data_IF_924479428949
#
_entry.id   IF_924479428949
#
_cell.length_a   1.000
_cell.length_b   1.000
_cell.length_c   1.000
_cell.angle_alpha   90.00
_cell.angle_beta   90.00
_cell.angle_gamma   90.00
#
_symmetry.space_group_name_H-M   'P 1'
#
loop_
_entity.id
_entity.type
_entity.pdbx_description
1 polymer ?
#
# COMPACT_ATOMS: atom_id res chain seq x y z
N UNK A 1 14.62 -9.87 26.47
CA UNK A 1 15.37 -10.05 24.78
C UNK A 1 14.03 -10.19 24.34
N UNK A 2 13.46 -9.10 23.77
CA UNK A 2 12.11 -9.01 22.98
C UNK A 2 12.61 -9.60 21.20
N UNK A 3 12.36 -10.59 21.11
CA UNK A 3 13.03 -10.74 19.44
C UNK A 3 12.42 -9.85 19.02
N UNK A 4 13.32 -9.32 18.08
CA UNK A 4 13.28 -8.36 17.22
C UNK A 4 13.31 -9.16 15.89
N UNK A 5 11.92 -9.78 15.52
CA UNK A 5 11.20 -10.44 14.31
C UNK A 5 10.81 -8.98 13.32
N UNK A 6 11.68 -8.99 12.69
CA UNK A 6 11.26 -8.26 11.20
C UNK A 6 9.81 -8.53 10.64
N UNK A 7 8.84 -7.95 10.92
CA UNK A 7 7.71 -8.59 10.43
C UNK A 7 7.38 -9.04 8.97
N UNK A 8 7.26 -10.41 9.06
CA UNK A 8 7.06 -11.60 7.96
C UNK A 8 6.39 -10.92 6.85
N UNK A 9 6.55 -10.63 5.80
CA UNK A 9 5.68 -9.87 4.68
C UNK A 9 4.66 -11.54 4.15
N UNK A 10 3.43 -11.13 5.13
CA UNK A 10 1.99 -12.05 4.84
C UNK A 10 2.02 -12.11 3.31
N UNK A 11 1.63 -11.03 2.56
CA UNK A 11 0.97 -10.82 1.56
C UNK A 11 1.97 -9.79 0.54
N UNK A 12 2.62 -10.16 -0.71
CA UNK A 12 2.62 -9.83 -1.95
C UNK A 12 2.06 -9.89 -2.94
N UNK A 13 1.34 -9.39 -3.60
CA UNK A 13 1.04 -9.37 -5.21
C UNK A 13 0.92 -8.46 -5.90
N UNK A 14 1.17 -8.34 -7.22
CA UNK A 14 1.39 -7.77 -8.53
C UNK A 14 0.76 -8.62 -9.25
N UNK A 15 -1.03 -7.37 -9.68
CA UNK A 15 -1.57 -7.77 -10.51
C UNK A 15 -1.46 -6.87 -11.99
N UNK A 16 -1.66 -7.47 -13.12
CA UNK A 16 -2.02 -6.28 -14.45
C UNK A 16 -3.27 -6.40 -14.42
N UNK A 17 -3.87 -5.08 -14.62
CA UNK A 17 -5.42 -5.00 -14.84
C UNK A 17 -5.57 -4.51 -16.11
N UNK A 18 -5.01 -3.66 -16.82
CA UNK A 18 -5.23 -3.16 -17.72
C UNK A 18 -3.49 -2.95 -18.96
N UNK A 19 -2.97 -2.92 -20.17
CA UNK A 19 -2.12 -2.95 -21.29
C UNK A 19 -1.52 -1.85 -20.44
N UNK A 20 -0.29 -2.20 -19.76
CA UNK A 20 0.99 -1.45 -18.84
C UNK A 20 0.68 -0.57 -17.79
N UNK A 21 -1.00 -1.27 -17.06
CA UNK A 21 -1.55 -0.74 -15.81
C UNK A 21 -1.21 -2.54 -14.68
N UNK A 22 -0.64 -1.49 -13.48
CA UNK A 22 -0.78 -2.74 -12.60
C UNK A 22 -1.48 -2.13 -11.06
N UNK A 23 -1.78 -3.35 -10.07
CA UNK A 23 -1.95 -3.09 -9.19
C UNK A 23 -1.28 -3.58 -8.30
N UNK A 24 -0.24 -2.99 -6.94
CA UNK A 24 0.50 -3.94 -6.04
C UNK A 24 -0.22 -3.81 -5.05
N UNK A 25 -0.42 -4.91 -4.23
CA UNK A 25 -1.19 -5.19 -2.88
C UNK A 25 0.19 -5.66 -1.83
N UNK A 26 0.98 -4.56 -0.83
CA UNK A 26 1.66 -5.48 0.09
C UNK A 26 0.49 -5.32 1.54
N UNK A 27 1.07 -6.48 1.96
CA UNK A 27 0.20 -6.72 3.40
C UNK A 27 1.30 -7.29 4.64
N UNK A 28 1.41 -6.86 5.30
CA UNK A 28 2.07 -7.26 6.63
C UNK A 28 1.19 -6.86 8.13
N UNK A 29 1.42 -7.88 8.53
CA UNK A 29 0.03 -8.17 9.97
C UNK A 29 0.89 -9.97 10.34
N UNK A 30 0.64 -9.42 12.12
CA UNK A 30 0.87 -8.34 13.03
C UNK A 30 1.75 -7.06 12.15
N UNK A 31 1.82 -6.13 12.53
CA UNK A 31 3.45 -5.15 12.32
C UNK A 31 2.91 -4.48 13.72
N UNK A 32 3.94 -4.22 14.51
CA UNK A 32 4.46 -3.05 15.71
C UNK A 32 3.46 -2.15 15.56
N UNK A 33 2.66 -2.03 16.62
CA UNK A 33 1.44 -1.47 16.42
C UNK A 33 1.57 0.24 17.32
N UNK A 34 2.80 0.25 17.81
CA UNK A 34 3.48 1.77 18.18
C UNK A 34 4.44 2.26 17.58
N UNK A 35 4.41 1.68 16.02
CA UNK A 35 5.05 1.89 14.87
C UNK A 35 3.64 2.53 13.76
N UNK A 36 2.62 0.99 13.46
CA UNK A 36 2.04 1.51 12.67
C UNK A 36 0.41 0.97 13.37
N UNK A 37 0.51 2.04 13.61
CA UNK A 37 -1.54 1.95 14.26
C UNK A 37 -2.44 1.41 13.37
N UNK A 38 -3.29 0.67 13.09
CA UNK A 38 -3.38 0.11 14.36
C UNK A 38 -2.92 -1.48 14.27
N UNK A 39 -2.24 -1.96 13.75
CA UNK A 39 -1.19 -3.02 13.81
C UNK A 39 -0.96 -3.80 12.84
N UNK A 40 -0.87 -2.78 11.87
CA UNK A 40 -0.65 -3.53 10.42
C UNK A 40 -0.03 -2.63 9.24
N UNK A 41 1.26 -2.80 8.76
CA UNK A 41 1.67 -2.41 7.82
C UNK A 41 1.14 -2.32 5.91
N UNK A 42 0.93 -1.51 4.92
CA UNK A 42 0.22 -2.08 3.74
C UNK A 42 1.06 -0.94 3.03
N UNK A 43 0.89 -1.59 1.68
CA UNK A 43 0.78 -0.54 0.22
C UNK A 43 -0.29 -0.80 -0.67
N UNK A 44 -1.12 -0.35 -1.03
CA UNK A 44 -2.29 -0.44 -2.28
C UNK A 44 -1.58 0.85 -3.18
N UNK A 45 -1.33 -0.07 -4.43
CA UNK A 45 -0.56 1.30 -5.34
C UNK A 45 -1.03 0.79 -6.88
N UNK A 46 -1.68 1.62 -7.13
CA UNK A 46 -2.32 1.54 -8.81
C UNK A 46 -1.46 2.79 -9.22
N UNK A 47 -1.28 1.81 -10.48
CA UNK A 47 -0.26 2.92 -11.46
C UNK A 47 0.16 2.25 -12.64
N UNK A 48 0.95 2.44 -13.51
CA UNK A 48 1.39 2.16 -14.36
C UNK A 48 2.62 0.90 -14.17
N UNK A 49 2.59 -0.38 -14.84
CA UNK A 49 3.49 -1.18 -14.56
C UNK A 49 5.24 -1.38 -14.95
N UNK A 50 5.15 -0.25 -15.17
CA UNK A 50 6.56 0.03 -15.96
C UNK A 50 7.36 1.37 -16.21
N UNK A 51 8.34 2.38 -15.82
CA UNK A 51 8.97 3.35 -16.42
C UNK A 51 9.94 2.88 -17.22
N UNK A 52 10.41 1.67 -17.33
CA UNK A 52 10.92 0.73 -18.57
C UNK A 52 12.17 0.10 -17.40
N UNK A 53 12.70 0.64 -16.57
CA UNK A 53 13.65 -0.22 -15.81
C UNK A 53 13.78 0.34 -14.47
N UNK A 54 14.04 0.43 -13.01
CA UNK A 54 14.43 0.35 -12.02
C UNK A 54 15.60 -0.93 -11.22
N UNK A 55 16.44 -0.10 -11.17
CA UNK A 55 17.77 -1.26 -10.53
C UNK A 55 17.34 -1.80 -9.07
N UNK A 56 18.03 -2.34 -8.66
CA UNK A 56 17.80 -3.65 -7.34
C UNK A 56 18.21 -2.70 -6.17
N UNK A 57 18.93 -1.69 -6.39
CA UNK A 57 19.24 -0.80 -5.30
C UNK A 57 18.52 0.77 -4.92
N UNK A 58 17.07 0.94 -5.65
CA UNK A 58 16.77 1.67 -5.41
C UNK A 58 15.60 1.58 -4.24
N UNK A 59 15.94 2.63 -2.52
CA UNK A 59 14.94 2.46 -2.23
C UNK A 59 14.08 3.38 -2.45
N UNK A 60 12.40 3.11 -2.64
CA UNK A 60 11.56 3.98 -3.38
C UNK A 60 11.57 5.44 -2.75
N UNK A 61 11.19 6.54 -4.10
CA UNK A 61 10.01 7.41 -3.89
C UNK A 61 9.36 7.19 -4.78
N UNK A 62 7.99 7.68 -4.28
CA UNK A 62 6.73 8.41 -5.00
C UNK A 62 6.66 9.11 -5.78
N UNK A 63 6.78 9.69 -6.72
CA UNK A 63 6.40 10.52 -7.66
C UNK A 63 6.01 10.06 -8.84
N UNK A 64 5.88 11.34 -10.01
CA UNK A 64 4.55 11.68 -10.78
C UNK A 64 4.94 10.67 -11.93
N UNK A 65 6.58 10.83 -12.10
CA UNK A 65 7.21 10.15 -13.50
C UNK A 65 7.29 9.10 -13.34
N UNK A 66 7.03 7.77 -12.07
CA UNK A 66 6.84 6.49 -12.08
C UNK A 66 5.19 5.86 -12.39
N UNK A 67 3.97 6.66 -13.13
CA UNK A 67 3.10 6.23 -13.06
C UNK A 67 2.34 6.01 -11.81
N UNK A 68 2.18 6.21 -10.42
CA UNK A 68 1.43 6.40 -9.62
C UNK A 68 0.18 7.01 -9.65
N UNK A 69 -0.81 6.06 -10.00
CA UNK A 69 -2.26 6.96 -10.73
C UNK A 69 -3.37 7.67 -8.82
N UNK A 70 -3.10 6.63 -8.45
CA UNK A 70 -3.83 6.18 -7.19
C UNK A 70 -2.38 5.38 -6.09
N UNK A 71 -2.49 5.63 -4.66
CA UNK A 71 -1.52 4.60 -3.64
C UNK A 71 -2.21 5.36 -2.40
N UNK A 72 -2.50 4.42 -1.81
CA UNK A 72 -2.47 4.14 -0.25
C UNK A 72 -1.77 3.67 0.68
N UNK A 73 -0.96 4.02 1.57
CA UNK A 73 0.20 3.48 2.62
C UNK A 73 0.53 3.93 3.62
N UNK A 74 0.99 2.83 4.38
CA UNK A 74 1.78 3.57 5.77
C UNK A 74 2.74 2.85 5.63
N UNK A 75 3.46 2.07 4.45
CA UNK A 75 4.79 1.44 4.79
C UNK A 75 6.12 2.50 4.02
N UNK A 76 6.03 3.75 4.73
CA UNK A 76 7.39 4.67 4.93
C UNK A 76 7.96 4.58 5.91
N UNK A 77 7.61 4.05 7.06
CA UNK A 77 8.95 3.95 8.24
C UNK A 77 8.37 4.88 9.95
N UNK A 78 7.57 6.09 9.75
CA UNK A 78 6.93 6.49 10.52
C UNK A 78 5.38 6.19 10.94
N UNK A 79 4.83 5.18 10.31
CA UNK A 79 3.92 4.76 10.02
C UNK A 79 2.71 5.19 9.69
N UNK A 80 2.70 6.65 9.45
CA UNK A 80 1.38 7.24 8.75
C UNK A 80 1.01 7.15 7.95
N UNK A 81 -0.64 6.96 7.87
CA UNK A 81 -1.04 6.27 6.48
C UNK A 81 -0.65 7.83 5.70
N UNK A 82 -0.58 7.48 4.45
CA UNK A 82 -0.59 8.57 3.45
C UNK A 82 -1.63 8.26 2.06
N UNK A 83 -2.28 8.73 1.55
CA UNK A 83 -3.06 8.77 0.32
C UNK A 83 -2.18 9.74 -0.94
N UNK A 84 -1.69 8.84 -2.20
CA UNK A 84 -1.29 9.57 -3.41
C UNK A 84 -2.14 9.91 -4.14
N UNK A 85 -2.25 10.70 -5.42
CA UNK A 85 -3.24 11.21 -6.68
C UNK A 85 -2.07 11.17 -7.43
N UNK A 86 -1.94 10.58 -8.62
CA UNK A 86 -0.85 11.15 -9.60
C UNK A 86 0.31 11.27 -9.33
N UNK A 87 0.64 10.53 -8.53
CA UNK A 87 1.95 10.95 -7.73
C UNK A 87 2.50 11.88 -6.62
N UNK A 88 1.27 13.11 -6.44
CA UNK A 88 1.57 13.80 -5.65
C UNK A 88 0.44 13.04 -4.13
N UNK A 89 1.24 13.89 -3.08
CA UNK A 89 0.65 13.48 -1.95
C UNK A 89 -0.53 14.31 -1.78
N UNK A 90 -1.67 13.48 -0.99
CA UNK A 90 -2.94 13.86 -0.91
C UNK A 90 -2.76 14.53 1.04
N UNK A 91 -2.72 16.17 0.69
CA UNK A 91 -2.75 16.52 1.99
C UNK A 91 -3.90 16.77 3.09
N UNK A 92 -5.28 16.66 2.16
CA UNK A 92 -6.35 16.39 2.68
C UNK A 92 -6.61 15.10 2.97
N UNK A 93 -6.35 13.98 2.89
CA UNK A 93 -6.60 12.86 3.20
C UNK A 93 -6.25 12.48 4.98
N UNK A 94 -7.33 11.89 5.40
CA UNK A 94 -7.36 11.66 6.67
C UNK A 94 -7.71 10.05 6.97
N UNK A 95 -6.62 9.60 7.70
CA UNK A 95 -7.06 8.00 7.85
C UNK A 95 -8.19 7.42 8.06
N UNK A 96 -9.22 6.83 7.47
CA UNK A 96 -10.25 6.10 7.71
C UNK A 96 -10.68 5.47 9.18
N UNK A 97 -9.95 4.94 9.75
CA UNK A 97 -9.60 4.44 10.82
C UNK A 97 -9.88 3.14 10.99
N UNK A 98 -10.00 2.34 9.92
CA UNK A 98 -9.33 0.96 9.89
C UNK A 98 -8.59 0.25 8.27
N UNK A 99 -7.53 -0.27 7.98
CA UNK A 99 -7.22 -0.66 6.84
C UNK A 99 -8.33 -1.44 6.13
N UNK A 100 -9.18 -2.21 6.73
CA UNK A 100 -10.38 -2.59 5.71
C UNK A 100 -11.57 -1.12 5.38
N UNK A 101 -11.77 -0.14 5.30
CA UNK A 101 -11.88 0.92 5.21
C UNK A 101 -10.85 1.14 3.68
N UNK A 102 -9.24 1.31 4.04
CA UNK A 102 -8.67 2.01 3.26
C UNK A 102 -9.02 0.87 1.87
N UNK A 103 -8.57 -0.46 2.02
CA UNK A 103 -8.70 -1.88 1.08
C UNK A 103 -10.22 -1.36 0.22
N UNK A 104 -11.18 -1.29 0.93
CA UNK A 104 -12.80 -0.77 0.51
C UNK A 104 -12.67 0.28 -0.58
N UNK A 105 -12.34 1.38 0.20
CA UNK A 105 -12.12 2.94 -0.67
C UNK A 105 -11.10 2.66 -2.21
N UNK A 106 -9.53 1.73 -1.55
CA UNK A 106 -8.74 1.70 -2.74
C UNK A 106 -9.38 1.01 -4.23
N UNK A 107 -10.30 -0.20 -3.92
CA UNK A 107 -10.99 -0.66 -4.99
C UNK A 107 -12.53 -0.57 -5.73
N UNK A 108 -13.39 0.54 -4.87
CA UNK A 108 -13.92 1.17 -5.50
C UNK A 108 -13.62 2.01 -6.11
N UNK A 109 -12.49 2.94 -5.61
CA UNK A 109 -11.81 4.42 -6.51
C UNK A 109 -11.23 3.52 -7.59
N UNK A 110 -10.72 2.82 -7.74
CA UNK A 110 -10.27 2.13 -9.17
C UNK A 110 -11.02 1.40 -9.85
N UNK A 111 -12.07 0.76 -9.51
CA UNK A 111 -13.20 -0.17 -10.27
C UNK A 111 -12.57 -1.66 -10.72
N UNK A 112 -11.26 -1.61 -9.51
CA UNK A 112 -10.85 -3.09 -9.70
C UNK A 112 -11.67 -4.09 -8.92
N UNK A 113 -11.52 -5.33 -9.26
CA UNK A 113 -11.81 -6.58 -8.54
C UNK A 113 -11.02 -6.89 -7.47
N UNK A 114 -11.40 -6.81 -6.06
CA UNK A 114 -10.75 -7.04 -5.32
C UNK A 114 -9.70 -7.77 -4.92
N UNK A 115 -8.38 -8.13 -4.54
CA UNK A 115 -7.49 -9.55 -4.65
C UNK A 115 -6.88 -9.45 -3.74
N UNK A 116 -6.37 -10.51 -3.22
CA UNK A 116 -5.92 -10.73 -1.67
C UNK A 116 -6.48 -11.08 -0.47
N UNK A 117 -5.34 -11.23 0.96
CA UNK A 117 -6.07 -11.13 1.91
C UNK A 117 -6.99 -9.50 1.99
N UNK A 118 -8.38 -10.06 2.37
CA UNK A 118 -9.50 -8.67 3.26
C UNK A 118 -8.99 -8.40 4.76
N UNK A 119 -8.05 -7.15 4.80
CA UNK A 119 -8.25 -6.66 5.62
C UNK A 119 -9.31 -7.17 7.26
N UNK A 120 -10.17 -6.88 6.84
CA UNK A 120 -11.30 -7.98 7.48
C UNK A 120 -11.38 -8.90 7.98
N UNK A 121 -10.56 -9.83 7.44
CA UNK A 121 -10.10 -11.02 7.59
C UNK A 121 -9.39 -10.91 9.20
N UNK A 122 -8.89 -10.17 9.33
CA UNK A 122 -7.96 -9.76 10.64
C UNK A 122 -8.85 -8.52 11.45
N UNK A 123 -8.62 -9.04 12.62
CA UNK A 123 -9.16 -7.90 14.08
C UNK A 123 -8.41 -6.70 13.95
N UNK A 124 -8.52 -6.25 12.82
CA UNK A 124 -7.91 -4.45 12.78
C UNK A 124 -8.64 -3.61 12.15
#
# INVERSE_FOLDING_TARGET
MADDESPEVVYEKRKMVQAGVLVRYKFIYPAAIGRYPPGACYALHYGVADPANPPDDVEWPIGPRQGTMLRYDNDHGDGTHHRHVGGDLDAEYEFSGSVAAVYDRFFRETGIEPFGPSPEDYDI
#
